data_IF_715944030927
#
_entry.id   IF_715944030927
#
_cell.length_a   1.000
_cell.length_b   1.000
_cell.length_c   1.000
_cell.angle_alpha   90.00
_cell.angle_beta   90.00
_cell.angle_gamma   90.00
#
_symmetry.space_group_name_H-M   'P 1'
#
loop_
_entity.id
_entity.type
_entity.pdbx_description
1 polymer ?
#
# COMPACT_ATOMS: atom_id res chain seq x y z
N UNK A 1 14.02 -1.75 12.85
CA UNK A 1 14.73 -1.18 11.94
C UNK A 1 13.70 -1.71 10.19
N UNK A 2 13.84 -0.50 9.16
CA UNK A 2 13.43 -0.89 8.08
C UNK A 2 14.15 0.02 6.98
N UNK A 3 14.75 -0.39 6.32
CA UNK A 3 15.58 -0.38 5.30
C UNK A 3 14.43 0.12 3.66
N UNK A 4 13.95 1.54 4.25
CA UNK A 4 13.33 2.01 3.13
C UNK A 4 13.66 2.21 1.80
N UNK A 5 15.07 2.73 1.61
CA UNK A 5 15.35 2.70 0.40
C UNK A 5 15.88 1.45 -0.83
N UNK A 6 15.73 0.28 -0.03
CA UNK A 6 15.73 -1.04 -0.58
C UNK A 6 14.37 -1.75 -1.27
N UNK A 7 13.66 -0.54 -0.91
CA UNK A 7 12.02 -0.56 -1.31
C UNK A 7 11.79 -0.41 -2.93
N UNK A 8 10.93 -1.05 -3.93
CA UNK A 8 10.66 -0.37 -5.13
C UNK A 8 9.25 0.04 -5.10
N UNK A 9 9.80 1.46 -5.20
CA UNK A 9 8.14 2.90 -5.20
C UNK A 9 7.38 2.43 -6.66
N UNK A 10 8.38 1.84 -7.36
CA UNK A 10 7.79 2.13 -9.00
C UNK A 10 6.21 2.38 -9.16
N UNK A 11 5.53 2.81 -9.53
CA UNK A 11 4.23 2.45 -10.46
C UNK A 11 3.70 1.31 -10.95
N UNK A 12 3.30 0.40 -10.56
CA UNK A 12 2.89 -0.86 -11.46
C UNK A 12 4.00 -2.18 -10.43
N UNK A 13 4.83 -1.81 -9.07
CA UNK A 13 5.25 -2.63 -8.18
C UNK A 13 4.02 -3.28 -7.40
N UNK A 14 3.99 -4.18 -6.55
CA UNK A 14 3.35 -5.09 -5.39
C UNK A 14 3.56 -4.19 -4.23
N UNK A 15 2.34 -3.94 -3.66
CA UNK A 15 1.88 -2.98 -2.26
C UNK A 15 2.87 -4.43 -1.48
N UNK A 16 3.62 -3.50 -0.50
CA UNK A 16 4.43 -4.25 0.40
C UNK A 16 3.80 -4.24 2.05
N UNK A 17 3.35 -5.19 2.55
CA UNK A 17 2.71 -4.63 4.29
C UNK A 17 3.73 -5.48 5.18
N UNK A 18 3.45 -5.11 6.35
CA UNK A 18 4.60 -6.29 7.47
C UNK A 18 3.29 -6.16 8.92
N UNK A 19 3.18 -7.59 9.30
CA UNK A 19 2.68 -8.04 10.66
C UNK A 19 2.68 -6.94 11.71
N UNK A 20 2.39 -5.76 12.37
CA UNK A 20 3.19 -5.02 13.12
C UNK A 20 2.60 -5.78 14.73
N UNK A 21 1.75 -6.95 14.58
CA UNK A 21 1.41 -7.63 15.85
C UNK A 21 2.65 -9.00 15.72
N UNK A 22 3.33 -9.07 14.86
CA UNK A 22 4.70 -10.38 14.70
C UNK A 22 5.59 -9.78 15.92
N UNK A 23 6.17 -10.96 16.54
CA UNK A 23 7.50 -10.92 17.84
C UNK A 23 8.41 -11.02 16.76
N UNK A 24 8.97 -10.39 15.83
CA UNK A 24 10.39 -9.97 15.01
C UNK A 24 10.52 -8.75 15.97
N UNK A 25 11.66 -9.27 15.91
CA UNK A 25 12.97 -7.83 16.18
C UNK A 25 14.22 -7.27 15.46
N UNK A 26 14.93 -6.19 15.97
CA UNK A 26 16.08 -5.88 14.83
C UNK A 26 15.90 -5.30 13.19
N UNK A 27 16.48 -5.66 12.55
CA UNK A 27 15.91 -5.17 11.17
C UNK A 27 15.13 -6.57 10.09
N UNK A 28 13.45 -5.80 10.04
CA UNK A 28 12.55 -6.56 9.54
C UNK A 28 12.09 -6.17 8.11
N UNK A 29 13.34 -5.25 7.30
CA UNK A 29 13.06 -5.08 5.65
C UNK A 29 12.69 -6.33 5.19
N UNK A 30 12.86 -7.59 5.29
CA UNK A 30 12.99 -9.08 4.60
C UNK A 30 11.27 -9.43 4.91
N UNK A 31 10.93 -9.19 5.81
CA UNK A 31 9.60 -9.61 6.57
C UNK A 31 8.31 -8.97 6.09
N UNK A 32 8.77 -7.95 5.39
CA UNK A 32 7.79 -7.37 4.15
C UNK A 32 7.00 -8.18 3.07
N UNK A 33 5.90 -8.52 3.14
CA UNK A 33 5.47 -9.40 1.83
C UNK A 33 4.66 -8.94 1.23
N UNK A 34 4.02 -9.35 -0.24
CA UNK A 34 3.22 -8.69 -1.09
C UNK A 34 1.99 -8.86 -0.59
N UNK A 35 1.13 -7.64 -0.49
CA UNK A 35 -0.12 -7.39 0.15
C UNK A 35 -1.16 -8.80 -1.06
N UNK A 36 -1.84 -9.29 -0.39
CA UNK A 36 -3.21 -9.50 -1.10
C UNK A 36 -4.54 -9.16 -0.35
N UNK A 37 -5.97 -9.48 -1.31
CA UNK A 37 -6.85 -9.21 -0.58
C UNK A 37 -7.50 -10.13 0.52
N UNK A 38 -7.23 -11.47 -0.42
CA UNK A 38 -7.71 -12.14 1.38
C UNK A 38 -6.57 -11.70 2.52
N UNK A 39 -5.71 -10.95 2.92
CA UNK A 39 -4.93 -10.68 3.88
C UNK A 39 -5.46 -9.89 4.46
N UNK A 40 -6.21 -8.42 3.69
CA UNK A 40 -6.67 -7.49 4.00
C UNK A 40 -8.33 -8.32 4.77
N UNK A 41 -8.87 -9.00 3.95
CA UNK A 41 -10.36 -9.22 4.56
C UNK A 41 -10.03 -10.10 5.74
N UNK A 42 -8.73 -10.80 5.83
CA UNK A 42 -8.64 -11.56 7.24
C UNK A 42 -8.46 -10.22 8.60
N UNK A 43 -7.69 -9.51 8.01
CA UNK A 43 -7.35 -8.40 8.97
C UNK A 43 -8.64 -7.45 9.11
N UNK A 44 -9.83 -7.43 8.20
CA UNK A 44 -10.91 -6.72 8.58
C UNK A 44 -11.85 -7.51 9.17
N UNK A 45 -11.68 -8.75 8.93
CA UNK A 45 -12.74 -9.74 9.45
C UNK A 45 -11.92 -9.50 11.16
N UNK A 46 -11.50 -10.05 11.59
CA UNK A 46 -10.55 -9.66 12.91
C UNK A 46 -10.69 -8.47 13.55
N UNK A 47 -10.52 -7.32 12.76
CA UNK A 47 -10.48 -6.20 13.80
C UNK A 47 -12.05 -5.59 14.07
N UNK A 48 -12.89 -5.85 12.96
CA UNK A 48 -14.37 -5.41 13.26
C UNK A 48 -14.77 -6.45 14.37
N UNK A 49 -14.62 -7.34 14.15
CA UNK A 49 -15.57 -8.51 15.26
C UNK A 49 -14.32 -8.18 16.53
N UNK A 50 -13.60 -8.01 16.48
CA UNK A 50 -12.66 -7.31 17.99
C UNK A 50 -13.52 -6.18 18.77
N UNK A 51 -14.06 -5.43 17.68
CA UNK A 51 -14.54 -3.79 17.88
C UNK A 51 -16.02 -3.62 18.05
N UNK A 52 -15.84 -3.04 19.37
CA UNK A 52 -17.80 -3.36 19.57
C UNK A 52 -18.80 -2.32 18.81
N UNK A 53 -17.90 -1.09 18.42
CA UNK A 53 -18.79 0.44 17.34
C UNK A 53 -18.49 -0.27 15.42
N UNK A 54 -17.49 -1.64 15.13
CA UNK A 54 -17.39 -1.89 14.51
C UNK A 54 -18.34 -3.14 14.27
N UNK A 55 -18.68 -3.98 14.84
CA UNK A 55 -19.15 -5.33 14.49
C UNK A 55 -20.41 -5.52 13.93
N UNK A 56 -21.23 -4.33 14.11
CA UNK A 56 -22.27 -4.78 13.57
C UNK A 56 -21.93 -3.70 11.66
N UNK A 57 -20.98 -3.28 11.47
CA UNK A 57 -21.24 -3.11 10.36
C UNK A 57 -20.80 -4.21 8.88
N UNK A 58 -21.96 -4.19 7.77
CA UNK A 58 -22.74 -4.83 6.80
C UNK A 58 -21.47 -5.49 6.18
N UNK A 59 -21.43 -6.42 5.70
CA UNK A 59 -20.24 -7.53 5.06
C UNK A 59 -20.08 -6.79 3.74
N UNK A 60 -21.03 -6.54 2.78
CA UNK A 60 -21.11 -5.41 1.84
C UNK A 60 -20.42 -4.21 1.74
N UNK A 61 -19.72 -4.08 3.13
CA UNK A 61 -19.21 -2.48 3.33
C UNK A 61 -17.68 -3.19 3.79
N UNK A 62 -17.31 -4.12 4.48
CA UNK A 62 -16.41 -5.02 4.71
C UNK A 62 -15.78 -5.45 3.53
N UNK A 63 -16.57 -5.81 2.32
CA UNK A 63 -16.17 -6.39 0.95
C UNK A 63 -15.29 -4.94 0.41
N UNK A 64 -16.15 -4.20 0.62
CA UNK A 64 -15.82 -2.59 -0.19
C UNK A 64 -14.24 -1.95 0.49
N UNK A 65 -14.13 -2.24 1.91
CA UNK A 65 -12.86 -1.79 2.16
C UNK A 65 -11.98 -2.56 1.77
N UNK A 66 -12.26 -4.34 1.71
CA UNK A 66 -10.89 -5.07 1.63
C UNK A 66 -11.25 -5.24 -0.07
N UNK A 67 -11.42 -3.89 -0.84
CA UNK A 67 -11.05 -3.54 -2.28
C UNK A 67 -9.86 -2.58 -2.43
N UNK A 68 -9.47 -1.96 -1.30
CA UNK A 68 -8.12 -0.99 -1.11
C UNK A 68 -7.14 -2.13 -1.06
N UNK A 69 -5.70 -2.09 -1.49
CA UNK A 69 -5.58 -0.83 -1.96
C UNK A 69 -5.68 -0.77 -3.75
N UNK A 70 -6.49 -2.32 -4.44
CA UNK A 70 -6.48 -2.32 -5.84
C UNK A 70 -7.31 -1.25 -6.77
N UNK A 71 -8.19 -0.74 -5.85
CA UNK A 71 -9.07 0.71 -6.07
C UNK A 71 -8.69 2.11 -6.60
N UNK A 72 -7.11 2.19 -6.06
CA UNK A 72 -6.35 3.21 -5.83
C UNK A 72 -4.88 2.98 -7.09
N UNK A 73 -4.95 3.22 -8.47
CA UNK A 73 -4.07 2.53 -9.28
C UNK A 73 -2.90 3.73 -8.87
N UNK A 74 -1.62 3.52 -8.72
CA UNK A 74 -0.43 4.33 -8.71
C UNK A 74 -0.30 5.12 -9.95
N UNK A 75 -0.27 6.13 -10.03
CA UNK A 75 -0.39 7.07 -11.33
C UNK A 75 1.38 7.57 -11.12
N UNK A 76 2.27 6.70 -11.71
CA UNK A 76 3.07 8.08 -12.46
C UNK A 76 2.93 9.73 -12.51
N UNK A 77 3.70 10.74 -11.80
CA UNK A 77 3.29 11.69 -12.04
C UNK A 77 4.23 12.19 -13.57
N UNK A 78 3.11 12.61 -14.47
CA UNK A 78 3.50 13.32 -15.54
C UNK A 78 4.35 14.05 -15.19
N UNK A 79 5.71 14.27 -15.63
CA UNK A 79 6.47 15.70 -16.19
C UNK A 79 5.62 16.54 -17.14
N UNK A 80 5.72 17.68 -16.03
CA UNK A 80 4.74 18.81 -16.76
C UNK A 80 5.70 19.36 -17.86
N UNK A 81 5.05 19.18 -19.16
CA UNK A 81 5.20 19.34 -20.34
C UNK A 81 6.06 21.12 -20.37
N UNK A 82 6.38 22.00 -19.53
CA UNK A 82 7.00 23.05 -19.44
C UNK A 82 8.09 22.71 -18.62
N UNK A 83 8.87 21.79 -18.36
CA UNK A 83 9.90 21.32 -17.73
C UNK A 83 11.03 20.69 -19.43
N UNK A 84 9.93 19.72 -20.01
CA UNK A 84 11.11 19.18 -21.00
C UNK A 84 11.53 20.16 -21.92
N UNK A 85 10.21 21.30 -21.78
CA UNK A 85 10.28 22.48 -23.35
C UNK A 85 11.79 23.50 -22.62
N UNK A 86 12.16 23.87 -21.57
CA UNK A 86 13.10 24.44 -20.74
C UNK A 86 14.81 23.62 -21.02
N UNK A 87 14.57 22.25 -20.63
CA UNK A 87 15.60 21.43 -21.09
C UNK A 87 16.29 21.22 -22.50
N UNK A 88 14.88 21.50 -23.46
CA UNK A 88 15.59 21.31 -24.89
C UNK A 88 16.34 23.23 -25.19
N UNK A 89 15.56 24.02 -24.65
CA UNK A 89 15.86 25.15 -25.27
C UNK A 89 17.46 25.85 -24.38
N UNK A 90 17.86 25.05 -23.47
CA UNK A 90 19.19 25.22 -22.80
C UNK A 90 20.29 24.98 -23.06
N UNK A 91 19.81 23.64 -23.83
CA UNK A 91 20.62 22.74 -24.89
C UNK A 91 21.07 23.82 -26.20
N UNK A 92 21.31 24.41 -26.79
CA UNK A 92 21.17 25.25 -28.08
C UNK A 92 21.91 26.58 -27.94
#
# INVERSE_FOLDING_TARGET
TIDTANFDYSCGSDVKILDANSNDSGDVTEKFVGYTRQANRNLLEHSFNGTDFLKDIPVSIRDFFASYPESFPCQRSVPDRATTRARTAQKN
#
